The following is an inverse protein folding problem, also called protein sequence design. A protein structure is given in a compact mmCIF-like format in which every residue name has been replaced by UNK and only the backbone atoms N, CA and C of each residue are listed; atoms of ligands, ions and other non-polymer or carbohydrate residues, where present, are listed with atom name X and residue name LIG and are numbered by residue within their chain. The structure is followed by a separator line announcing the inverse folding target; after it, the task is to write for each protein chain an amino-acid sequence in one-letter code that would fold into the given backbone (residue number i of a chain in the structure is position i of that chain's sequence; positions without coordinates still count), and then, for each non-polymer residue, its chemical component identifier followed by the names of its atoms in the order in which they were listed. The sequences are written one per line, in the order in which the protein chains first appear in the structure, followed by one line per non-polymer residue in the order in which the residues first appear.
data_IF_641888141444
#
_entry.id   IF_641888141444
#
_cell.length_a   1.000
_cell.length_b   1.000
_cell.length_c   1.000
_cell.angle_alpha   90.00
_cell.angle_beta   90.00
_cell.angle_gamma   90.00
#
_symmetry.space_group_name_H-M   'P 1'
#
loop_
_entity.id
_entity.type
_entity.pdbx_description
1 polymer ?
#
# COMPACT_ATOMS: atom_id res chain seq x y z
N UNK A 1 32.67 -1.09 3.18
CA UNK A 1 31.38 -2.18 1.86
C UNK A 1 30.59 -3.09 2.90
N UNK A 2 31.11 -3.48 4.23
CA UNK A 2 31.30 -4.83 5.13
C UNK A 2 29.86 -4.28 5.73
N UNK A 3 29.57 -2.82 6.11
CA UNK A 3 28.09 -2.68 6.90
C UNK A 3 27.03 -2.04 5.47
N UNK A 4 27.48 -2.04 4.90
CA UNK A 4 26.36 -1.41 3.44
C UNK A 4 25.62 -3.59 2.91
N UNK A 5 26.46 -4.37 3.35
CA UNK A 5 26.40 -5.75 3.39
C UNK A 5 24.89 -6.13 4.44
N UNK A 6 25.79 -6.44 5.47
CA UNK A 6 25.19 -5.95 6.74
C UNK A 6 23.70 -5.37 7.03
N UNK A 7 23.79 -4.43 6.40
CA UNK A 7 22.44 -4.20 6.50
C UNK A 7 21.54 -4.14 5.40
N UNK A 8 21.82 -4.78 4.25
CA UNK A 8 21.21 -5.62 2.76
C UNK A 8 21.01 -6.61 3.20
N UNK A 9 21.26 -7.33 4.47
CA UNK A 9 20.97 -8.58 4.78
C UNK A 9 20.17 -8.70 5.74
N UNK A 10 20.04 -7.70 6.42
CA UNK A 10 19.17 -7.27 7.85
C UNK A 10 17.96 -7.04 7.20
N UNK A 11 17.72 -6.31 6.04
CA UNK A 11 16.96 -5.46 5.56
C UNK A 11 15.81 -6.39 4.43
N UNK A 12 16.90 -7.57 3.77
CA UNK A 12 15.98 -8.99 3.40
C UNK A 12 15.57 -9.91 4.36
N UNK A 13 16.25 -9.60 5.39
CA UNK A 13 15.32 -10.92 6.79
C UNK A 13 14.09 -9.92 7.32
N UNK A 14 14.29 -8.51 7.32
CA UNK A 14 13.17 -7.92 7.97
C UNK A 14 12.02 -8.07 7.22
N UNK A 15 12.42 -7.79 5.42
CA UNK A 15 10.89 -7.85 4.75
C UNK A 15 10.29 -9.67 4.54
N UNK A 16 11.25 -10.54 4.14
CA UNK A 16 10.83 -12.19 4.82
C UNK A 16 10.07 -12.14 5.69
N UNK A 17 10.14 -11.46 6.96
CA UNK A 17 9.75 -11.83 8.22
C UNK A 17 7.94 -11.25 8.07
N UNK A 18 8.45 -9.71 7.80
CA UNK A 18 7.22 -8.82 7.30
C UNK A 18 5.81 -9.60 6.44
N UNK A 19 6.82 -10.33 5.04
CA UNK A 19 5.63 -10.81 4.65
C UNK A 19 4.85 -12.25 5.17
N UNK A 20 5.36 -12.44 6.38
CA UNK A 20 4.79 -14.02 6.81
C UNK A 20 3.92 -13.23 7.85
N UNK A 21 4.59 -12.38 8.41
CA UNK A 21 3.55 -11.72 9.75
C UNK A 21 2.15 -11.15 8.81
N UNK A 22 2.26 -10.38 7.61
CA UNK A 22 1.30 -10.35 7.05
C UNK A 22 0.29 -11.37 6.10
N UNK A 23 0.93 -12.59 5.83
CA UNK A 23 0.06 -13.55 5.19
C UNK A 23 -1.01 -14.11 6.48
N UNK A 24 -0.17 -14.27 7.88
CA UNK A 24 -0.89 -14.43 9.16
C UNK A 24 -1.81 -13.32 9.74
N UNK A 25 -1.63 -11.81 9.41
CA UNK A 25 -2.19 -11.04 9.42
C UNK A 25 -3.84 -10.75 8.47
N UNK A 26 -3.85 -11.04 7.27
CA UNK A 26 -4.62 -10.58 5.88
C UNK A 26 -6.03 -11.39 6.61
N UNK A 27 -5.91 -12.61 6.95
CA UNK A 27 -7.61 -13.26 7.19
C UNK A 27 -8.45 -12.70 8.29
N UNK A 28 -7.46 -11.89 9.43
CA UNK A 28 -8.02 -11.17 10.25
C UNK A 28 -8.65 -9.71 9.46
N UNK A 29 -7.46 -9.24 9.16
CA UNK A 29 -7.71 -8.09 8.26
C UNK A 29 -8.85 -8.30 7.48
N UNK A 30 -9.03 -8.98 6.78
CA UNK A 30 -10.66 -9.25 5.67
C UNK A 30 -11.58 -9.64 6.87
N UNK A 31 -11.75 -10.08 7.94
CA UNK A 31 -12.60 -10.25 8.72
C UNK A 31 -12.72 -9.21 9.34
N UNK A 32 -12.29 -7.88 9.65
CA UNK A 32 -12.52 -6.69 10.51
C UNK A 32 -13.62 -6.19 9.10
N UNK A 33 -12.73 -6.26 7.85
CA UNK A 33 -13.24 -5.22 6.90
C UNK A 33 -14.92 -5.93 6.75
N UNK A 34 -15.45 -7.29 6.46
CA UNK A 34 -16.38 -7.64 6.27
C UNK A 34 -17.27 -7.34 7.49
N UNK A 35 -16.74 -6.98 8.70
CA UNK A 35 -17.60 -6.63 10.01
C UNK A 35 -17.98 -5.30 9.65
N UNK A 36 -17.51 -4.51 8.82
CA UNK A 36 -17.82 -2.93 8.86
C UNK A 36 -16.83 -2.16 9.60
N UNK A 37 -15.81 -2.91 10.25
CA UNK A 37 -15.07 -1.94 11.24
C UNK A 37 -14.16 -0.54 10.28
N UNK A 38 -13.89 0.09 10.62
CA UNK A 38 -13.09 1.44 10.41
C UNK A 38 -11.85 1.70 10.82
N UNK A 39 -10.93 0.73 11.67
CA UNK A 39 -10.28 0.77 12.02
C UNK A 39 -9.88 -0.92 12.18
N UNK A 40 -8.38 -1.00 11.01
CA UNK A 40 -7.36 -2.11 10.96
C UNK A 40 -6.48 -2.73 12.09
N UNK A 41 -7.23 -3.08 13.72
CA UNK A 41 -6.59 -3.24 14.44
C UNK A 41 -5.38 -4.85 14.72
N UNK A 42 -4.41 -5.36 14.54
CA UNK A 42 -4.03 -6.90 14.56
C UNK A 42 -3.35 -7.08 15.79
N UNK A 43 -3.81 -8.08 16.21
CA UNK A 43 -2.57 -8.49 17.36
C UNK A 43 -1.45 -9.72 16.26
N UNK A 44 -0.44 -9.10 16.85
CA UNK A 44 0.52 -10.17 16.02
C UNK A 44 0.92 -11.03 16.60
N UNK A 45 1.71 -12.40 16.53
CA UNK A 45 2.57 -13.67 17.32
C UNK A 45 3.43 -12.92 18.10
N UNK A 46 3.84 -13.35 18.62
CA UNK A 46 5.27 -12.61 19.81
C UNK A 46 6.56 -13.34 19.29
N UNK A 47 6.41 -14.08 18.11
CA UNK A 47 7.10 -15.12 17.46
C UNK A 47 7.82 -13.86 17.02
N UNK A 48 6.95 -13.62 15.94
CA UNK A 48 7.45 -12.17 15.03
C UNK A 48 8.14 -11.19 15.89
N UNK A 49 9.68 -10.66 15.19
CA UNK A 49 10.20 -9.54 15.66
C UNK A 49 9.23 -8.46 16.05
N UNK A 50 9.45 -7.15 17.24
CA UNK A 50 8.83 -6.11 17.27
C UNK A 50 8.87 -5.13 16.09
N UNK A 51 9.93 -5.14 15.09
CA UNK A 51 10.26 -4.34 14.46
C UNK A 51 9.31 -4.50 13.23
N UNK A 52 8.81 -5.86 13.07
CA UNK A 52 7.72 -6.21 11.70
C UNK A 52 6.57 -5.35 11.79
N UNK A 53 6.42 -4.97 13.49
CA UNK A 53 4.78 -4.06 13.62
C UNK A 53 4.35 -2.54 12.34
N UNK A 54 5.40 -2.16 12.18
CA UNK A 54 5.40 -0.72 11.25
C UNK A 54 5.20 -1.18 9.80
N UNK A 55 5.90 -2.14 9.11
CA UNK A 55 5.74 -2.21 7.88
C UNK A 55 4.21 -3.20 8.23
N UNK A 56 3.74 -4.08 8.89
CA UNK A 56 2.51 -4.62 9.25
C UNK A 56 1.55 -3.77 9.01
N UNK A 57 1.43 -2.51 9.95
CA UNK A 57 0.81 -1.63 9.94
C UNK A 57 0.36 -0.51 8.57
N UNK A 58 1.69 -0.23 7.81
CA UNK A 58 0.98 0.40 6.82
C UNK A 58 0.98 -0.43 5.74
N UNK A 59 1.17 -1.54 5.28
CA UNK A 59 0.60 -2.80 4.33
C UNK A 59 -0.98 -2.50 4.84
N UNK A 60 -1.43 -2.88 5.95
CA UNK A 60 -3.06 -3.31 6.20
C UNK A 60 -3.70 -2.05 6.22
N UNK A 61 -2.84 -0.78 6.46
CA UNK A 61 -3.50 0.57 6.42
C UNK A 61 -3.89 0.53 4.78
N UNK A 62 -2.50 0.26 3.61
CA UNK A 62 -2.92 0.44 2.36
C UNK A 62 -4.00 -0.58 1.81
N UNK A 63 -3.69 -1.77 2.32
CA UNK A 63 -4.92 -2.50 1.72
C UNK A 63 -6.30 -2.34 2.24
N UNK A 64 -6.42 -1.74 3.54
CA UNK A 64 -7.76 -1.72 3.97
C UNK A 64 -8.10 -0.25 3.60
N UNK A 65 -7.56 0.73 2.99
CA UNK A 65 -7.73 2.19 2.81
C UNK A 65 -7.94 2.72 4.39
N UNK A 66 -7.95 2.13 5.26
CA UNK A 66 -8.27 2.56 6.68
C UNK A 66 -7.34 2.76 7.73
N UNK A 67 -7.16 3.24 8.61
CA UNK A 67 -6.56 3.67 9.77
C UNK A 67 -5.52 1.89 10.09
N UNK A 68 -4.51 1.99 10.33
CA UNK A 68 -4.40 0.14 10.84
C UNK A 68 -3.30 0.39 12.01
N UNK A 69 -3.30 -0.81 13.08
CA UNK A 69 -2.43 -0.72 14.08
C UNK A 69 -1.85 -2.31 13.98
N UNK A 70 -0.84 -2.70 14.18
CA UNK A 70 -0.34 -3.52 14.80
C UNK A 70 0.30 -3.60 15.98
N UNK A 71 -0.02 -4.52 16.58
CA UNK A 71 0.40 -4.95 17.76
C UNK A 71 0.60 -6.12 18.61
N UNK A 72 1.62 -6.17 19.64
CA UNK A 72 2.16 -7.44 19.92
C UNK A 72 2.07 -7.34 21.81
N UNK A 73 1.48 -8.49 22.04
CA UNK A 73 1.13 -8.58 23.66
C UNK A 73 2.40 -9.50 24.40
N UNK A 74 3.33 -9.48 24.98
CA UNK A 74 3.99 -9.28 25.92
C UNK A 74 4.17 -9.70 27.41
N UNK A 75 4.09 -10.22 27.78
CA UNK A 75 4.07 -10.30 29.77
C UNK A 75 2.50 -9.21 30.17
N UNK A 76 1.79 -8.90 29.50
CA UNK A 76 0.62 -8.19 30.04
C UNK A 76 0.66 -6.83 29.57
N UNK A 77 2.00 -6.67 28.60
CA UNK A 77 1.92 -5.52 27.99
C UNK A 77 2.14 -5.37 26.32
N UNK A 78 1.18 -4.35 26.22
CA UNK A 78 0.75 -4.46 24.44
C UNK A 78 2.02 -2.88 23.94
N UNK A 79 2.10 -3.60 22.44
CA UNK A 79 3.28 -2.45 22.02
C UNK A 79 2.73 -2.59 20.71
N UNK A 80 2.45 -1.77 20.08
CA UNK A 80 1.98 -0.96 18.77
C UNK A 80 2.47 -0.38 18.03
N UNK A 81 2.60 -0.19 16.63
CA UNK A 81 2.83 0.65 15.92
C UNK A 81 1.56 0.69 14.64
N UNK A 82 1.18 2.01 14.44
CA UNK A 82 -0.03 2.43 13.47
C UNK A 82 0.54 3.22 11.79
N UNK A 83 -0.42 3.40 11.32
CA UNK A 83 -0.38 4.19 10.28
C UNK A 83 -2.17 4.35 9.89
N UNK A 84 -1.79 6.24 9.50
CA UNK A 84 -2.89 6.88 9.27
C UNK A 84 -3.25 6.97 7.51
N UNK A 85 -4.55 7.58 7.28
CA UNK A 85 -5.05 7.62 6.01
C UNK A 85 -5.33 8.91 6.11
N UNK A 86 -5.37 9.89 4.89
CA UNK A 86 -5.29 11.15 4.54
C UNK A 86 -6.89 11.82 5.57
N UNK A 87 -6.78 12.86 6.38
CA UNK A 87 -8.15 12.97 7.24
C UNK A 87 -7.94 12.83 8.61
N UNK A 88 -6.89 11.74 8.61
CA UNK A 88 -6.91 10.95 10.18
C UNK A 88 -5.80 11.53 10.66
N UNK A 89 -5.60 12.49 12.04
CA UNK A 89 -4.84 12.12 12.54
C UNK A 89 -4.94 11.37 13.94
N UNK A 90 -3.14 10.86 13.19
CA UNK A 90 -3.36 9.33 14.46
C UNK A 90 -3.03 9.62 15.72
N UNK A 91 -2.18 10.70 15.87
CA UNK A 91 -1.41 10.85 17.01
C UNK A 91 -2.19 11.50 18.03
N UNK A 92 -3.01 12.64 17.50
CA UNK A 92 -3.61 13.00 17.99
C UNK A 92 -5.28 12.70 18.50
N UNK A 93 -5.69 11.22 17.78
CA UNK A 93 -6.20 10.15 18.14
C UNK A 93 -5.85 9.67 19.19
N UNK A 94 -4.64 9.19 19.41
CA UNK A 94 -4.13 8.39 20.68
C UNK A 94 -4.02 9.38 21.84
N UNK A 95 -3.69 10.85 21.68
CA UNK A 95 -3.53 11.88 22.74
C UNK A 95 -5.40 12.32 23.18
N UNK A 96 -5.90 11.76 22.88
CA UNK A 96 -7.08 11.30 23.68
C UNK A 96 -7.26 10.16 23.78
N UNK A 97 -6.73 9.12 24.19
CA UNK A 97 -6.79 8.47 25.19
C UNK A 97 -5.17 7.69 26.27
N UNK A 98 -4.69 9.11 26.02
CA UNK A 98 -2.86 9.50 26.78
C UNK A 98 -3.35 9.14 28.16
N UNK A 99 -4.18 9.22 29.13
CA UNK A 99 -4.31 8.47 30.27
C UNK A 99 -4.41 7.00 30.17
N UNK A 100 -4.85 6.41 29.31
CA UNK A 100 -4.57 4.62 29.41
C UNK A 100 -3.03 4.40 28.33
N UNK A 101 -2.79 5.18 28.11
CA UNK A 101 -1.18 4.67 27.35
C UNK A 101 -0.15 5.01 28.45
N UNK A 102 0.83 4.05 28.72
CA UNK A 102 2.11 4.21 29.53
C UNK A 102 2.71 4.37 28.99
N UNK A 103 2.91 4.98 27.47
CA UNK A 103 3.25 5.92 26.65
C UNK A 103 2.97 5.98 24.86
N UNK A 104 3.16 7.32 24.11
CA UNK A 104 2.92 7.27 23.20
C UNK A 104 3.44 7.97 22.40
N UNK A 105 3.71 8.35 20.84
CA UNK A 105 3.81 9.26 20.15
C UNK A 105 4.45 8.90 18.84
N UNK A 106 4.98 9.92 17.98
CA UNK A 106 4.75 9.82 16.39
C UNK A 106 4.03 11.43 15.61
N UNK A 107 3.64 10.98 14.66
CA UNK A 107 2.78 11.95 13.98
C UNK A 107 1.58 11.73 13.42
N UNK A 108 0.73 12.54 12.45
CA UNK A 108 -0.34 12.52 11.91
C UNK A 108 -0.69 11.43 10.87
N UNK A 109 0.32 10.63 10.24
CA UNK A 109 0.31 9.45 9.84
C UNK A 109 1.10 8.35 10.29
N UNK A 110 1.67 8.43 11.45
CA UNK A 110 2.33 7.00 11.90
C UNK A 110 2.41 7.64 13.26
N UNK A 111 2.34 6.49 14.15
CA UNK A 111 2.17 6.31 15.80
C UNK A 111 2.51 5.37 16.36
N UNK A 112 2.96 5.41 17.45
CA UNK A 112 3.16 4.15 18.07
C UNK A 112 2.74 3.91 19.75
N UNK A 113 2.35 3.06 20.64
CA UNK A 113 1.71 3.42 21.83
C UNK A 113 2.72 2.00 22.35
N UNK A 114 2.85 2.08 23.91
CA UNK A 114 2.34 1.02 25.31
C UNK A 114 1.51 1.63 25.71
N UNK A 115 0.44 0.47 26.14
CA UNK A 115 -0.20 0.23 27.33
C UNK A 115 -0.72 -0.85 28.04
N UNK A 116 -0.93 -1.37 28.86
CA UNK A 116 -1.55 -2.74 29.68
C UNK A 116 -2.32 -3.28 28.47
N UNK A 117 -2.40 -4.58 27.99
CA UNK A 117 -3.46 -4.96 27.12
C UNK A 117 -4.57 -5.28 27.74
N UNK A 118 -4.75 -5.17 28.88
CA UNK A 118 -6.74 -5.27 28.90
C UNK A 118 -7.12 -3.59 28.76
N UNK A 119 -6.24 -2.82 28.08
CA UNK A 119 -6.88 -1.42 27.92
C UNK A 119 -6.67 -1.73 26.20
N UNK A 120 -6.31 -2.26 25.48
CA UNK A 120 -6.04 -1.73 24.08
C UNK A 120 -7.46 -2.24 23.52
N UNK A 121 -8.48 -3.17 23.86
CA UNK A 121 -9.72 -2.64 23.26
C UNK A 121 -10.77 -2.04 22.99
N UNK A 122 -9.86 -0.91 24.43
CA UNK A 122 -10.91 0.30 24.84
C UNK A 122 -10.14 1.22 24.23
N UNK A 123 -8.65 1.08 23.71
CA UNK A 123 -8.02 2.38 23.13
C UNK A 123 -8.60 1.99 21.53
N UNK A 124 -8.36 0.76 20.80
CA UNK A 124 -9.09 0.58 19.47
C UNK A 124 -10.73 1.02 19.57
N UNK A 125 -11.62 0.93 20.19
CA UNK A 125 -13.24 1.91 20.36
C UNK A 125 -12.81 2.86 19.95
N UNK A 126 -12.21 3.67 21.14
CA UNK A 126 -12.02 4.93 20.93
C UNK A 126 -11.77 5.36 19.68
N UNK A 127 -10.93 4.86 19.13
CA UNK A 127 -9.79 5.01 18.03
C UNK A 127 -10.93 5.32 16.96
N UNK A 128 -12.14 3.88 16.29
CA UNK A 128 -12.91 3.78 15.67
C UNK A 128 -14.09 4.53 16.03
N UNK A 129 -14.37 5.29 16.96
CA UNK A 129 -15.18 5.76 17.60
C UNK A 129 -14.76 7.48 16.57
N UNK A 130 -13.77 8.15 16.66
CA UNK A 130 -12.81 9.26 16.67
C UNK A 130 -12.87 8.97 14.65
N UNK A 131 -12.41 7.85 14.43
CA UNK A 131 -12.81 8.08 12.72
C UNK A 131 -14.16 8.23 12.17
N UNK A 132 -15.35 7.51 12.87
CA UNK A 132 -16.31 7.68 12.52
C UNK A 132 -16.89 8.92 12.53
N UNK A 133 -16.43 9.54 13.60
CA UNK A 133 -16.90 11.27 13.22
C UNK A 133 -15.76 12.13 12.24
N UNK A 134 -14.66 11.77 11.83
CA UNK A 134 -13.77 12.25 11.22
C UNK A 134 -14.44 11.86 9.42
N UNK A 135 -15.25 10.52 9.47
CA UNK A 135 -15.49 10.06 8.24
C UNK A 135 -16.87 10.98 8.20
N UNK A 136 -17.73 11.66 8.80
CA UNK A 136 -18.93 12.22 8.80
C UNK A 136 -18.45 13.84 8.07
N UNK A 137 -17.48 14.10 7.91
CA UNK A 137 -17.26 15.11 7.35
C UNK A 137 -16.36 15.07 5.73
N UNK A 138 -16.03 14.13 5.87
CA UNK A 138 -15.54 13.56 4.77
C UNK A 138 -16.00 12.11 4.28
N UNK A 139 -16.27 12.19 2.90
CA UNK A 139 -16.40 10.49 2.42
C UNK A 139 -15.61 9.56 2.28
N UNK A 140 -15.51 8.98 3.30
CA UNK A 140 -14.33 7.83 3.53
C UNK A 140 -14.93 6.31 2.85
N UNK A 141 -15.81 6.46 1.90
CA UNK A 141 -16.10 5.61 0.80
C UNK A 141 -15.21 5.43 -0.27
N UNK A 142 -14.46 5.82 -0.27
CA UNK A 142 -13.10 5.98 -1.08
C UNK A 142 -11.93 5.10 -0.74
N UNK A 143 -11.86 3.79 -1.55
CA UNK A 143 -10.80 2.73 -1.83
C UNK A 143 -10.01 3.99 -2.12
N UNK A 144 -8.69 3.96 -1.88
CA UNK A 144 -7.37 4.81 -2.38
C UNK A 144 -7.87 5.41 -3.72
N UNK A 145 -8.63 6.60 -3.35
CA UNK A 145 -9.00 6.56 -5.24
C UNK A 145 -7.58 7.51 -5.99
N UNK A 146 -7.38 6.49 -6.68
CA UNK A 146 -5.75 6.67 -7.74
C UNK A 146 -6.49 7.72 -8.37
N UNK A 147 -6.39 9.37 -8.66
CA UNK A 147 -6.90 9.96 -9.26
C UNK A 147 -5.38 10.10 -10.66
N UNK A 148 -5.81 9.55 -11.82
CA UNK A 148 -5.26 10.14 -12.83
C UNK A 148 -4.93 10.86 -13.04
N UNK A 149 -3.95 11.46 -13.26
CA UNK A 149 -3.33 13.38 -13.71
C UNK A 149 -3.76 13.84 -15.47
N UNK A 150 -3.88 12.26 -15.94
CA UNK A 150 -3.74 12.81 -17.77
C UNK A 150 -4.27 10.44 -18.02
N UNK A 151 -5.46 10.99 -18.78
CA UNK A 151 -5.73 9.87 -19.09
C UNK A 151 -5.11 9.69 -21.32
N UNK A 152 -3.83 8.85 -21.09
CA UNK A 152 -2.82 8.92 -22.20
C UNK A 152 -3.76 7.60 -23.08
N UNK A 153 -3.70 7.74 -24.50
CA UNK A 153 -3.90 6.57 -25.90
C UNK A 153 -2.21 6.01 -25.30
N UNK A 154 -1.85 4.57 -24.99
CA UNK A 154 -0.95 3.88 -25.38
C UNK A 154 -0.51 4.22 -26.44
N UNK A 155 -0.37 4.67 -27.05
CA UNK A 155 0.18 5.12 -28.59
C UNK A 155 0.98 6.33 -28.29
N UNK A 156 1.03 6.97 -27.24
CA UNK A 156 1.22 8.53 -26.29
C UNK A 156 2.74 7.79 -25.81
N UNK A 157 2.80 6.91 -25.18
CA UNK A 157 3.84 6.19 -24.35
C UNK A 157 5.24 5.93 -25.00
N UNK A 158 5.71 7.06 -26.14
CA UNK A 158 6.21 7.23 -27.14
C UNK A 158 7.59 7.84 -25.90
N UNK A 159 8.61 7.92 -26.60
CA UNK A 159 10.22 8.55 -25.74
C UNK A 159 9.88 9.99 -25.31
N UNK A 160 9.25 10.62 -25.86
CA UNK A 160 9.18 12.36 -25.76
C UNK A 160 8.43 12.58 -24.39
N UNK A 161 7.11 11.32 -23.82
CA UNK A 161 6.57 11.24 -22.72
C UNK A 161 7.72 11.02 -21.11
N UNK A 162 8.36 9.75 -21.69
CA UNK A 162 9.11 9.48 -20.98
C UNK A 162 9.83 10.36 -20.36
N UNK A 163 10.99 11.11 -21.32
CA UNK A 163 11.82 12.21 -20.99
C UNK A 163 11.17 13.45 -20.03
N UNK A 164 10.08 13.38 -20.56
CA UNK A 164 9.15 14.78 -20.00
C UNK A 164 9.05 14.41 -18.41
N UNK A 165 8.88 13.11 -17.59
CA UNK A 165 8.55 12.72 -16.81
C UNK A 165 9.09 12.63 -16.07
N UNK A 166 10.39 12.10 -16.81
CA UNK A 166 11.92 12.03 -16.00
C UNK A 166 12.51 13.45 -15.64
N UNK A 167 12.13 14.54 -16.40
CA UNK A 167 12.46 16.40 -16.00
C UNK A 167 11.38 16.32 -14.61
N UNK A 168 10.27 15.82 -14.11
CA UNK A 168 9.36 16.39 -13.11
C UNK A 168 10.21 16.00 -11.92
N UNK A 169 11.33 14.50 -12.23
CA UNK A 169 11.74 14.44 -10.93
C UNK A 169 13.00 15.57 -10.13
N UNK A 170 12.87 15.11 -8.84
CA UNK A 170 12.92 14.64 -7.41
C UNK A 170 11.44 13.59 -7.32
N UNK A 171 11.02 13.06 -7.25
CA UNK A 171 9.67 12.29 -7.18
C UNK A 171 9.44 11.96 -5.25
N UNK A 172 8.53 12.11 -4.70
CA UNK A 172 8.20 11.97 -3.40
C UNK A 172 6.78 12.60 -2.65
N UNK A 173 6.67 12.82 -1.34
CA UNK A 173 5.48 13.04 -0.93
C UNK A 173 5.08 14.80 -0.65
N UNK A 174 5.71 15.30 -1.04
CA UNK A 174 6.33 16.76 -1.87
C UNK A 174 5.69 17.42 -3.77
N UNK A 175 6.00 15.60 -4.16
CA UNK A 175 5.72 15.89 -5.69
C UNK A 175 5.91 14.43 -6.17
N UNK A 176 4.18 13.81 -5.81
CA UNK A 176 4.32 12.00 -6.30
C UNK A 176 4.06 12.07 -7.99
N UNK A 177 4.86 10.87 -8.18
CA UNK A 177 4.90 10.23 -9.74
C UNK A 177 3.39 10.60 -10.53
N UNK A 178 3.43 11.35 -11.73
CA UNK A 178 2.42 11.61 -12.37
C UNK A 178 1.82 9.48 -12.66
N UNK A 179 0.41 10.01 -12.42
CA UNK A 179 -0.11 8.91 -12.73
C UNK A 179 -0.96 8.51 -14.05
N UNK A 180 -1.13 8.47 -15.36
CA UNK A 180 -2.22 8.34 -16.37
C UNK A 180 -2.66 7.14 -16.71
N UNK A 181 -4.48 7.01 -16.72
CA UNK A 181 -4.99 6.35 -17.11
C UNK A 181 -5.09 5.60 -18.61
N UNK A 182 -4.85 4.35 -18.55
CA UNK A 182 -4.91 3.65 -20.27
C UNK A 182 -5.95 2.90 -20.37
N UNK A 183 -6.95 3.62 -21.15
CA UNK A 183 -8.70 2.92 -21.65
C UNK A 183 -8.40 2.02 -22.64
N UNK A 184 -9.20 0.70 -22.45
CA UNK A 184 -9.06 -0.29 -23.49
C UNK A 184 -7.66 -0.76 -23.90
N UNK A 185 -6.93 -0.71 -22.81
CA UNK A 185 -5.42 -1.27 -23.32
C UNK A 185 -5.86 -3.08 -23.63
N UNK A 186 -5.36 -3.80 -24.32
CA UNK A 186 -5.51 -5.15 -24.40
C UNK A 186 -4.08 -6.14 -23.41
N UNK A 187 -4.64 -6.88 -22.30
CA UNK A 187 -3.23 -7.77 -21.97
C UNK A 187 -3.07 -8.84 -22.62
N UNK A 188 -1.64 -9.06 -22.88
CA UNK A 188 -1.22 -10.28 -22.84
C UNK A 188 0.05 -10.83 -22.04
N UNK A 189 0.40 -11.64 -22.19
CA UNK A 189 1.88 -12.14 -21.82
C UNK A 189 1.68 -12.00 -20.41
N UNK A 190 0.79 -12.75 -19.66
CA UNK A 190 0.93 -12.28 -17.89
C UNK A 190 1.74 -13.75 -17.25
N UNK A 191 2.77 -12.67 -16.65
CA UNK A 191 3.60 -13.67 -15.78
C UNK A 191 3.62 -13.32 -14.45
N UNK A 192 3.31 -14.98 -13.68
CA UNK A 192 3.36 -14.53 -11.73
C UNK A 192 4.87 -14.23 -11.61
N UNK A 193 5.47 -13.36 -10.64
CA UNK A 193 6.46 -13.40 -9.88
C UNK A 193 6.35 -13.09 -8.73
N UNK A 194 8.08 -12.75 -8.40
CA UNK A 194 8.12 -13.21 -6.63
C UNK A 194 8.16 -14.68 -6.34
N UNK A 195 8.71 -14.92 -4.68
CA UNK A 195 8.41 -15.83 -4.53
C UNK A 195 7.23 -16.81 -3.78
N UNK A 196 6.04 -16.13 -4.05
CA UNK A 196 4.95 -16.39 -3.72
C UNK A 196 4.09 -16.18 -4.50
N UNK A 197 4.32 -15.56 -6.10
CA UNK A 197 4.02 -15.21 -7.25
C UNK A 197 2.49 -14.56 -7.25
N UNK A 198 2.90 -13.65 -5.95
CA UNK A 198 1.85 -12.42 -5.52
C UNK A 198 2.34 -11.07 -6.71
N UNK A 199 3.54 -11.22 -7.57
CA UNK A 199 3.66 -10.20 -8.03
C UNK A 199 3.30 -10.33 -9.37
N UNK A 200 2.72 -9.82 -10.57
CA UNK A 200 2.57 -9.46 -11.76
C UNK A 200 3.16 -9.05 -13.00
N UNK A 201 3.65 -8.79 -14.11
CA UNK A 201 4.58 -8.76 -14.84
C UNK A 201 3.45 -9.10 -16.17
N UNK A 202 2.81 -8.37 -16.59
CA UNK A 202 2.19 -8.40 -17.86
C UNK A 202 2.61 -7.70 -19.25
N UNK A 203 1.93 -7.73 -20.31
CA UNK A 203 2.21 -7.08 -21.34
C UNK A 203 0.84 -6.16 -22.01
N UNK A 204 0.64 -4.73 -22.07
CA UNK A 204 0.11 -4.42 -22.69
C UNK A 204 -0.13 -3.34 -23.85
N UNK A 205 -1.08 -3.96 -25.01
CA UNK A 205 -1.27 -3.76 -26.65
C UNK A 205 -1.84 -2.65 -26.51
N UNK A 206 -1.50 -1.52 -27.23
CA UNK A 206 -2.41 -0.19 -27.75
C UNK A 206 -3.05 -1.14 -28.87
N UNK A 207 -4.07 -0.27 -29.46
CA UNK A 207 -5.07 -0.31 -30.31
C UNK A 207 -4.21 -0.30 -31.90
N UNK A 208 -2.79 -0.19 -32.11
CA UNK A 208 -1.76 -0.43 -33.45
C UNK A 208 -0.92 -1.14 -33.02
N UNK A 209 -1.37 -1.95 -32.25
CA UNK A 209 0.11 -3.06 -31.98
C UNK A 209 1.06 -3.22 -30.87
N UNK A 210 1.53 -2.13 -30.60
CA UNK A 210 2.62 -1.94 -29.91
C UNK A 210 2.36 -2.52 -28.15
N UNK A 211 3.33 -3.15 -28.05
CA UNK A 211 3.82 -3.69 -26.83
C UNK A 211 4.44 -3.15 -25.58
N UNK A 212 3.83 -2.83 -24.49
CA UNK A 212 4.71 -1.79 -23.64
C UNK A 212 4.40 -2.51 -22.03
N UNK A 213 5.24 -3.24 -21.14
CA UNK A 213 5.79 -3.75 -20.18
C UNK A 213 4.72 -3.35 -18.99
N UNK A 214 4.23 -3.77 -18.27
CA UNK A 214 3.86 -3.41 -17.19
C UNK A 214 4.28 -4.06 -16.21
N UNK A 215 4.28 -3.77 -14.80
CA UNK A 215 4.56 -4.42 -13.53
C UNK A 215 3.88 -4.19 -12.49
N UNK A 216 3.27 -4.71 -11.70
CA UNK A 216 2.39 -4.58 -10.61
C UNK A 216 2.77 -5.41 -9.30
N UNK A 217 2.91 -4.97 -8.28
CA UNK A 217 2.99 -5.74 -6.78
C UNK A 217 2.25 -5.89 -6.21
N UNK A 218 2.56 -7.23 -5.79
CA UNK A 218 1.03 -7.70 -5.03
C UNK A 218 -0.51 -7.87 -5.80
N UNK A 219 -0.38 -7.65 -7.09
CA UNK A 219 -1.85 -7.37 -7.71
C UNK A 219 -2.04 -8.60 -8.31
N UNK A 220 -1.62 -9.89 -8.28
CA UNK A 220 -1.51 -10.98 -8.68
C UNK A 220 -3.81 -11.71 -8.77
N UNK A 221 -4.15 -11.37 -7.80
CA UNK A 221 -5.75 -11.69 -7.42
C UNK A 221 -5.93 -10.04 -8.03
N UNK A 222 -5.93 -9.21 -7.91
CA UNK A 222 -6.77 -8.31 -8.45
C UNK A 222 -6.92 -7.84 -10.23
N UNK A 223 -6.30 -9.06 -11.18
CA UNK A 223 -6.76 -8.96 -12.60
C UNK A 223 -7.79 -9.02 -12.80
N UNK A 224 -8.33 -8.60 -13.72
CA UNK A 224 -9.71 -8.77 -14.08
C UNK A 224 -9.89 -10.05 -15.34
N UNK A 225 -10.16 -11.35 -15.24
CA UNK A 225 -10.37 -12.18 -16.49
C UNK A 225 -10.67 -11.53 -17.50
N UNK A 226 -10.65 -10.64 -18.16
CA UNK A 226 -11.15 -9.75 -18.93
C UNK A 226 -9.30 -9.79 -20.00
N UNK A 227 -9.70 -9.63 -21.39
CA UNK A 227 -8.58 -8.86 -21.74
C UNK A 227 -8.13 -7.22 -22.17
N UNK A 228 -9.37 -7.10 -22.38
CA UNK A 228 -9.50 -5.15 -22.46
C UNK A 228 -9.85 -4.99 -21.23
N UNK A 229 -8.92 -4.25 -20.70
CA UNK A 229 -8.37 -3.31 -19.42
C UNK A 229 -8.49 -1.54 -19.38
N UNK A 230 -8.96 -1.44 -18.13
CA UNK A 230 -8.34 0.02 -17.96
C UNK A 230 -7.15 0.04 -16.59
N UNK A 231 -6.44 0.61 -17.07
CA UNK A 231 -5.25 0.78 -16.09
C UNK A 231 -4.35 2.02 -15.80
N UNK A 232 -4.60 2.02 -14.39
CA UNK A 232 -3.55 3.22 -13.78
C UNK A 232 -2.43 2.80 -13.64
N UNK A 233 -1.21 3.53 -14.73
CA UNK A 233 -0.02 3.72 -14.88
C UNK A 233 0.99 5.02 -14.38
N UNK A 234 2.47 4.32 -13.76
CA UNK A 234 3.00 5.39 -14.00
C UNK A 234 4.74 4.91 -14.82
N UNK A 235 5.20 6.33 -15.37
CA UNK A 235 6.11 5.69 -15.83
C UNK A 235 7.76 5.70 -15.69
N UNK A 236 7.65 4.73 -15.19
CA UNK A 236 9.52 3.98 -14.65
C UNK A 236 10.42 3.99 -15.38
N UNK A 237 11.46 4.62 -15.49
CA UNK A 237 12.48 4.28 -15.77
C UNK A 237 13.92 3.63 -14.90
N UNK A 238 13.92 2.71 -15.24
CA UNK A 238 14.94 1.45 -14.42
C UNK A 238 16.03 1.29 -15.17
N UNK A 239 17.10 1.50 -14.41
CA UNK A 239 18.78 0.69 -14.66
C UNK A 239 19.17 -0.24 -14.34
N UNK A 240 18.96 -1.22 -15.03
CA UNK A 240 19.29 -2.49 -14.51
C UNK A 240 20.51 -3.38 -15.41
N UNK A 241 21.74 -3.66 -14.49
CA UNK A 241 23.18 -3.41 -14.86
C UNK A 241 23.37 -2.49 -15.99
N UNK A 242 23.15 -1.56 -16.13
CA UNK A 242 24.06 -0.53 -16.67
C UNK A 242 22.67 -0.49 -18.15
N UNK A 243 21.71 -0.74 -18.44
CA UNK A 243 21.03 -0.56 -19.37
C UNK A 243 19.69 0.30 -19.29
N UNK A 244 19.53 1.22 -19.27
CA UNK A 244 18.13 1.68 -19.01
C UNK A 244 16.76 0.96 -19.70
N UNK A 245 15.92 0.80 -19.06
CA UNK A 245 14.78 -0.13 -19.31
C UNK A 245 13.72 0.82 -18.64
N UNK A 246 12.78 1.02 -20.12
CA UNK A 246 11.28 1.46 -19.45
C UNK A 246 10.23 0.82 -19.27
N UNK A 247 9.27 0.68 -18.16
CA UNK A 247 8.69 -0.33 -17.96
C UNK A 247 7.82 0.68 -17.10
N UNK A 248 5.98 0.15 -17.65
CA UNK A 248 5.05 0.57 -16.93
C UNK A 248 5.27 0.12 -15.02
N UNK A 249 4.94 1.39 -14.38
CA UNK A 249 4.23 0.50 -12.89
C UNK A 249 2.72 0.54 -13.02
N UNK A 250 2.38 -0.73 -13.19
CA UNK A 250 0.44 -0.62 -12.48
C UNK A 250 0.58 -0.40 -11.18
N UNK A 251 -0.74 0.49 -11.05
CA UNK A 251 -1.01 0.66 -9.61
C UNK A 251 -2.44 0.73 -8.96
N UNK A 252 -2.87 0.27 -10.38
CA UNK A 252 -4.72 0.11 -10.45
C UNK A 252 -5.29 -0.71 -11.60
N UNK A 253 -5.84 -1.80 -11.87
CA UNK A 253 -6.01 -2.52 -13.48
C UNK A 253 -7.78 -2.89 -13.16
N UNK A 254 -8.75 -2.36 -14.08
CA UNK A 254 -10.27 -3.07 -13.89
C UNK A 254 -10.80 -3.48 -15.40
N UNK A 255 -11.43 -4.37 -15.32
CA UNK A 255 -12.00 -4.88 -16.82
C UNK A 255 -12.33 -3.36 -17.31
N UNK A 256 -12.14 -3.28 -18.21
CA UNK A 256 -12.53 -1.81 -19.41
C UNK A 256 -14.11 -2.02 -19.19
N UNK A 257 -15.09 -0.92 -19.38
CA UNK A 257 -16.17 -0.64 -19.91
C UNK A 257 -16.26 -0.26 -20.82
N UNK A 258 -17.25 -0.28 -21.83
CA UNK A 258 -17.23 0.48 -23.35
C UNK A 258 -17.76 1.81 -22.95
N UNK A 259 -17.14 2.88 -22.97
CA UNK A 259 -17.48 3.77 -22.75
C UNK A 259 -19.28 4.19 -23.37
N UNK A 260 -19.79 4.52 -22.36
CA UNK A 260 -21.54 5.15 -22.46
C UNK A 260 -21.21 5.75 -23.84
#
# INVERSE_FOLDING_TARGET
MQLAKDLDEANRQRRSIADKAWRAAKPKIDALMADGRNVMAVEVDPTFPMGVLGPLAGHASEYAASPAFAYQVIDGDARASARSVPGFDIHQALEATANKLQRFGGHAAAAGFAADASLVPEIIAHLETQMSWSSLGANFDERIVRTADAEISPSQLGYSLWEFVDKMAPFGTGNPEPLFLLRNAQTANINYMGRNQDHVRLTLQDDTGRYFRAVGFRMADDLPPTRAVDAVVSLKTDYYKGNRRRELRLHDIAASSPAR
#
